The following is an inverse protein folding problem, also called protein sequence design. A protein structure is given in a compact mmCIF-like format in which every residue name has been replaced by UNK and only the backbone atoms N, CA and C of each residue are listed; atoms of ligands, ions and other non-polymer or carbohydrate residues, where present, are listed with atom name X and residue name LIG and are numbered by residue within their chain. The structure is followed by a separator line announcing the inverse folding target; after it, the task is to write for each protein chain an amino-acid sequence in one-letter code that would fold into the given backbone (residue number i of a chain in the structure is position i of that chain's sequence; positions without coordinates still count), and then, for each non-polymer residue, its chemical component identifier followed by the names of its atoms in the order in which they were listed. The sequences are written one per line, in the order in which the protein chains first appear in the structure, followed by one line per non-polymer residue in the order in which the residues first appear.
data_IF_499647128057
#
_entry.id   IF_499647128057
#
_cell.length_a   1.000
_cell.length_b   1.000
_cell.length_c   1.000
_cell.angle_alpha   90.00
_cell.angle_beta   90.00
_cell.angle_gamma   90.00
#
_symmetry.space_group_name_H-M   'P 1'
#
loop_
_entity.id
_entity.type
_entity.pdbx_description
1 polymer ?
#
# COMPACT_ATOMS: atom_id res chain seq x y z
N UNK A 1 1.51 8.37 15.05
CA UNK A 1 2.12 7.51 15.04
C UNK A 1 3.31 7.75 13.15
N UNK A 2 2.07 6.59 12.51
CA UNK A 2 3.12 6.82 10.63
C UNK A 2 2.99 7.54 10.37
N UNK A 3 2.01 8.79 10.58
CA UNK A 3 2.54 10.23 9.59
C UNK A 3 3.38 10.62 10.25
N UNK A 4 4.14 10.94 11.23
CA UNK A 4 4.83 11.71 11.94
C UNK A 4 6.56 10.95 11.23
N UNK A 5 6.34 9.85 11.42
CA UNK A 5 7.61 8.65 10.97
C UNK A 5 7.74 8.04 10.09
N UNK A 6 6.55 8.93 8.96
CA UNK A 6 6.93 8.91 7.35
C UNK A 6 6.67 7.29 6.92
N UNK A 7 5.73 6.25 7.29
CA UNK A 7 5.75 4.71 7.77
C UNK A 7 4.48 4.40 6.60
N UNK A 8 4.75 3.70 5.64
CA UNK A 8 3.64 3.03 4.85
C UNK A 8 2.79 2.12 5.62
N UNK A 9 1.36 2.14 5.26
CA UNK A 9 0.72 1.18 5.76
C UNK A 9 0.67 0.25 5.13
N UNK A 10 0.62 -0.82 5.35
CA UNK A 10 0.58 -1.87 4.81
C UNK A 10 -1.11 -2.98 4.85
N UNK A 11 -2.11 -3.23 3.93
CA UNK A 11 -3.29 -3.75 4.34
C UNK A 11 -3.60 -4.82 3.78
N UNK A 12 -4.40 -5.52 4.06
CA UNK A 12 -5.29 -6.23 3.29
C UNK A 12 -6.98 -6.03 3.35
N UNK A 13 -7.23 -5.22 4.11
CA UNK A 13 -9.15 -4.19 4.45
C UNK A 13 -8.96 -3.49 2.99
N UNK A 14 -9.89 -3.82 2.35
CA UNK A 14 -10.66 -3.55 0.99
C UNK A 14 -11.20 -1.67 1.63
N UNK A 15 -11.92 -1.57 2.89
CA UNK A 15 -12.45 -0.94 3.36
C UNK A 15 -11.83 0.33 3.65
N UNK A 16 -10.37 0.24 3.74
CA UNK A 16 -9.28 0.99 4.06
C UNK A 16 -9.12 2.22 2.97
N UNK A 17 -9.14 1.25 1.88
CA UNK A 17 -9.27 1.97 0.36
C UNK A 17 -10.15 3.42 0.52
N UNK A 18 -11.38 2.75 1.00
CA UNK A 18 -12.57 3.42 0.74
C UNK A 18 -12.30 5.20 1.82
N UNK A 19 -11.84 4.50 3.24
CA UNK A 19 -11.40 5.51 3.84
C UNK A 19 -11.03 6.69 3.60
N UNK A 20 -9.88 5.98 2.93
CA UNK A 20 -8.48 6.92 2.24
C UNK A 20 -9.12 8.34 1.15
N UNK A 21 -10.03 7.25 0.38
CA UNK A 21 -10.26 8.30 -0.73
C UNK A 21 -11.34 9.33 -0.72
N UNK A 22 -12.30 8.63 0.91
CA UNK A 22 -13.56 9.08 0.94
C UNK A 22 -13.25 10.27 1.77
N UNK A 23 -12.28 10.59 2.91
CA UNK A 23 -12.24 10.92 4.10
C UNK A 23 -11.57 12.40 4.16
N UNK A 24 -10.54 11.88 3.25
CA UNK A 24 -8.97 13.56 3.27
C UNK A 24 -8.74 13.55 4.62
N UNK A 25 -8.36 12.78 5.28
CA UNK A 25 -7.58 12.53 6.64
C UNK A 25 -6.16 13.05 6.16
N UNK A 26 -5.68 13.46 7.07
CA UNK A 26 -4.16 13.71 6.78
C UNK A 26 -3.47 12.30 7.00
N UNK A 27 -3.34 12.25 5.37
CA UNK A 27 -2.83 10.80 4.89
C UNK A 27 -1.54 10.14 5.28
N UNK A 28 -1.00 8.78 5.28
CA UNK A 28 0.15 8.39 6.06
C UNK A 28 0.77 8.57 4.35
N UNK A 29 2.32 8.79 4.41
CA UNK A 29 3.20 8.95 2.96
C UNK A 29 2.74 7.95 1.68
N UNK A 30 2.51 6.71 2.19
CA UNK A 30 1.82 5.56 1.08
C UNK A 30 0.95 4.73 2.38
N UNK A 31 0.43 4.14 1.23
CA UNK A 31 -0.53 3.06 1.60
C UNK A 31 -0.79 2.17 0.39
N UNK A 32 -0.75 0.72 0.54
CA UNK A 32 -0.42 -0.11 0.02
C UNK A 32 -1.42 -1.56 0.36
N UNK A 33 -2.62 -1.45 -0.20
CA UNK A 33 -3.46 -2.63 -0.23
C UNK A 33 -3.21 -3.89 -1.05
N UNK A 34 -3.00 -5.10 -0.47
CA UNK A 34 -2.84 -6.39 -1.35
C UNK A 34 -4.59 -7.08 -1.23
N UNK A 35 -5.08 -7.37 -2.56
CA UNK A 35 -6.10 -8.05 -3.27
C UNK A 35 -6.04 -9.30 -3.25
N UNK A 36 -4.29 -9.86 -2.43
CA UNK A 36 -4.83 -11.60 -2.66
C UNK A 36 -3.75 -11.48 -1.31
N UNK A 37 -3.61 -12.72 -0.66
CA UNK A 37 -2.96 -13.32 0.39
C UNK A 37 -2.18 -14.52 -0.12
N UNK A 38 -1.19 -14.84 0.53
CA UNK A 38 -0.36 -16.35 0.34
C UNK A 38 -0.85 -17.09 1.76
N UNK A 39 -0.32 -18.01 2.02
CA UNK A 39 -0.36 -19.19 3.05
C UNK A 39 0.01 -18.38 4.14
N UNK A 40 1.16 -17.43 4.08
CA UNK A 40 2.94 -17.27 4.78
C UNK A 40 2.47 -15.86 5.18
N UNK A 41 2.91 -15.80 6.63
CA UNK A 41 3.32 -14.45 7.30
C UNK A 41 4.36 -13.16 6.96
N UNK A 42 5.09 -13.36 6.28
CA UNK A 42 6.23 -12.79 5.43
C UNK A 42 6.09 -12.76 3.99
N UNK A 43 4.84 -13.07 3.56
CA UNK A 43 3.92 -12.97 1.85
C UNK A 43 4.07 -11.48 1.90
N UNK A 44 3.54 -10.62 2.62
CA UNK A 44 3.36 -8.95 2.01
C UNK A 44 4.50 -8.42 2.07
N UNK A 45 5.42 -8.44 3.27
CA UNK A 45 7.27 -7.93 3.29
C UNK A 45 7.83 -8.48 1.84
N UNK A 46 7.69 -9.88 1.78
CA UNK A 46 8.71 -10.09 0.37
C UNK A 46 7.56 -9.62 -1.01
N UNK A 47 6.63 -9.03 -1.18
CA UNK A 47 6.40 -8.31 -2.01
C UNK A 47 6.56 -7.37 -2.17
N UNK A 48 6.57 -6.79 -0.97
CA UNK A 48 7.01 -5.17 -0.66
C UNK A 48 8.44 -4.95 -1.29
N UNK A 49 9.38 -5.93 -0.90
CA UNK A 49 10.70 -5.58 -1.16
C UNK A 49 11.19 -5.67 -2.86
N UNK A 50 10.40 -6.93 -3.25
CA UNK A 50 10.82 -7.12 -4.48
C UNK A 50 9.96 -5.84 -5.87
N UNK A 51 8.92 -4.98 -5.31
CA UNK A 51 8.51 -4.06 -5.88
C UNK A 51 9.64 -2.94 -5.80
N UNK A 52 9.98 -2.89 -4.71
CA UNK A 52 10.99 -1.56 -4.01
C UNK A 52 12.25 -1.97 -4.94
N UNK A 53 13.07 -3.29 -4.79
CA UNK A 53 13.86 -3.46 -5.70
C UNK A 53 13.72 -3.37 -7.02
N UNK A 54 12.57 -3.61 -7.48
CA UNK A 54 12.21 -3.02 -9.15
C UNK A 54 12.45 -1.31 -9.54
N UNK A 55 12.31 -0.83 -8.52
CA UNK A 55 11.77 0.68 -8.84
C UNK A 55 10.28 1.49 -8.85
N UNK A 56 9.93 0.66 -9.14
CA UNK A 56 8.48 0.75 -9.70
C UNK A 56 7.44 1.85 -8.96
N UNK A 57 7.82 1.57 -7.77
CA UNK A 57 6.48 1.50 -7.08
C UNK A 57 5.71 2.55 -5.72
N UNK A 58 7.04 2.66 -4.50
CA UNK A 58 7.04 3.20 -3.43
C UNK A 58 7.11 5.12 -3.91
N UNK A 59 6.28 6.01 -4.46
CA UNK A 59 6.18 6.86 -4.35
C UNK A 59 5.43 7.56 -3.64
N UNK A 60 6.02 8.73 -2.58
CA UNK A 60 4.97 9.24 -1.35
C UNK A 60 3.82 9.86 -1.98
N UNK A 61 2.60 9.59 -1.40
CA UNK A 61 1.01 10.58 -1.97
C UNK A 61 0.72 9.39 -2.99
N UNK A 62 0.77 7.95 -2.44
CA UNK A 62 -0.10 6.77 -3.66
C UNK A 62 -0.36 6.32 -2.58
N UNK A 63 -1.48 5.68 -2.78
CA UNK A 63 -2.45 4.72 -2.44
C UNK A 63 -2.16 3.84 -3.85
N UNK A 64 -1.82 2.57 -3.42
CA UNK A 64 -1.33 1.34 -4.15
C UNK A 64 -2.28 0.34 -4.12
N UNK A 65 -2.30 -0.41 -5.22
CA UNK A 65 -3.08 -1.84 -5.22
C UNK A 65 -2.31 -2.89 -5.76
N UNK A 66 -2.09 -3.86 -5.08
CA UNK A 66 -1.48 -5.04 -5.62
C UNK A 66 -2.49 -6.03 -5.76
N UNK A 67 -2.20 -6.11 -7.22
CA UNK A 67 -3.28 -7.86 -7.50
C UNK A 67 -2.34 -8.80 -8.16
N UNK A 68 -2.47 -10.00 -8.21
CA UNK A 68 -1.75 -11.33 -8.86
C UNK A 68 -1.02 -10.93 -9.95
N UNK A 69 -1.47 -9.97 -10.41
CA UNK A 69 -0.98 -9.89 -12.02
C UNK A 69 -0.96 -8.64 -12.53
N UNK A 70 -1.26 -7.91 -11.47
CA UNK A 70 -1.40 -5.98 -11.59
C UNK A 70 -1.20 -5.00 -10.63
N UNK A 71 -0.53 -3.91 -11.03
CA UNK A 71 -0.78 -3.21 -9.78
C UNK A 71 -0.98 -1.70 -10.43
N UNK A 72 -1.89 -1.01 -9.66
CA UNK A 72 -2.31 0.09 -9.83
C UNK A 72 -2.42 0.88 -8.44
N UNK A 73 -2.04 2.15 -8.90
CA UNK A 73 -2.05 3.24 -8.13
C UNK A 73 -2.65 4.36 -9.02
N UNK A 74 -3.11 4.73 -7.80
CA UNK A 74 -3.99 6.82 -7.46
C UNK A 74 -3.16 7.50 -6.32
N UNK A 75 -2.82 8.52 -7.45
CA UNK A 75 -2.56 10.14 -6.32
C UNK A 75 -3.65 10.67 -5.87
N UNK A 76 -3.61 11.11 -4.63
CA UNK A 76 -4.61 11.55 -3.94
C UNK A 76 -4.02 12.56 -3.47
#
# INVERSE_FOLDING_TARGET
MAINEKRIILTFDSDYGEIILHHKVSLPPAVVYYRFKDSYPSFAGEVLIKLIESQHLIQEDRFTVIEKSNIRQRVY
#
